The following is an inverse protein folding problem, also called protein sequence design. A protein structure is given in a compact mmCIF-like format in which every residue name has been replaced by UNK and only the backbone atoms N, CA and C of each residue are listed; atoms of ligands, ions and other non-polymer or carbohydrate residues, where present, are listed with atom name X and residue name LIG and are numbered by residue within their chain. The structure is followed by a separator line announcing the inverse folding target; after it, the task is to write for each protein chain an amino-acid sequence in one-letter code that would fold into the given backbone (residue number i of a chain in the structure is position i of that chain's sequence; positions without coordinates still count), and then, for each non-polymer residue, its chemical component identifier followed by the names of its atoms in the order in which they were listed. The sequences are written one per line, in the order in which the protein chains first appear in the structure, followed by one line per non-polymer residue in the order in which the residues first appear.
data_IF_309284793615
#
_entry.id   IF_309284793615
#
_cell.length_a   1.000
_cell.length_b   1.000
_cell.length_c   1.000
_cell.angle_alpha   90.00
_cell.angle_beta   90.00
_cell.angle_gamma   90.00
#
_symmetry.space_group_name_H-M   'P 1'
#
loop_
_entity.id
_entity.type
_entity.pdbx_description
1 polymer ?
#
# COMPACT_ATOMS: atom_id res chain seq x y z
N UNK A 1 4.39 19.15 63.94
CA UNK A 1 3.49 17.69 64.84
C UNK A 1 3.96 16.59 63.94
N UNK A 2 4.69 15.43 64.51
CA UNK A 2 5.05 13.78 63.55
C UNK A 2 3.65 13.11 64.37
N UNK A 3 2.88 12.61 63.04
CA UNK A 3 2.08 11.14 63.45
C UNK A 3 3.30 9.89 63.92
N UNK A 4 3.15 9.60 64.60
CA UNK A 4 3.72 7.93 65.15
C UNK A 4 2.53 7.25 65.46
N UNK A 5 2.54 6.06 65.25
CA UNK A 5 1.71 4.90 65.82
C UNK A 5 2.30 4.20 66.64
N UNK A 6 1.45 3.56 67.23
CA UNK A 6 1.41 2.86 68.38
C UNK A 6 2.64 1.91 68.76
N UNK A 7 2.98 1.09 67.44
CA UNK A 7 4.05 0.27 67.44
C UNK A 7 5.58 0.45 67.29
N UNK A 8 5.67 2.02 67.44
CA UNK A 8 6.96 2.67 67.11
C UNK A 8 7.87 2.79 65.52
N UNK A 9 7.10 2.24 64.77
CA UNK A 9 7.50 2.16 63.43
C UNK A 9 7.35 3.66 62.82
N UNK A 10 8.19 4.78 62.11
CA UNK A 10 8.03 5.96 61.73
C UNK A 10 7.30 5.71 60.43
N UNK A 11 6.60 6.41 59.89
CA UNK A 11 5.60 6.66 58.14
C UNK A 11 6.91 6.83 57.36
N UNK A 12 7.22 5.76 57.25
CA UNK A 12 8.26 6.22 55.55
C UNK A 12 7.03 6.36 54.24
N UNK A 13 6.89 7.33 53.67
CA UNK A 13 6.21 7.64 52.13
C UNK A 13 6.62 6.84 50.96
N UNK A 14 5.75 5.88 50.66
CA UNK A 14 6.39 5.15 49.36
C UNK A 14 6.84 5.82 48.20
N UNK A 15 7.75 5.86 47.75
CA UNK A 15 8.81 6.61 47.13
C UNK A 15 7.94 5.83 45.78
N UNK A 16 6.91 5.44 45.26
CA UNK A 16 7.18 5.18 43.76
C UNK A 16 7.85 5.41 43.15
N UNK A 17 9.01 4.53 43.03
CA UNK A 17 10.26 4.51 41.51
C UNK A 17 9.51 4.56 40.52
N UNK A 18 8.56 5.25 39.92
CA UNK A 18 7.49 6.42 38.73
C UNK A 18 8.70 5.30 37.63
N UNK A 19 8.95 3.99 37.19
CA UNK A 19 9.39 3.26 36.41
C UNK A 19 9.10 4.13 34.90
N UNK A 20 10.27 4.80 34.35
CA UNK A 20 9.99 5.73 33.39
C UNK A 20 9.49 5.29 32.15
N UNK A 21 8.38 5.50 31.37
CA UNK A 21 8.24 4.06 30.26
C UNK A 21 9.19 4.43 29.04
N UNK A 22 9.96 2.78 29.21
CA UNK A 22 11.38 3.17 28.04
C UNK A 22 10.85 3.53 26.68
N UNK A 23 10.97 4.85 25.89
CA UNK A 23 10.59 4.93 24.71
C UNK A 23 11.56 3.57 24.11
N UNK A 24 10.52 2.95 23.68
CA UNK A 24 11.10 1.93 22.55
C UNK A 24 11.53 3.25 20.95
N UNK A 25 12.97 3.48 20.99
CA UNK A 25 13.36 3.72 19.91
C UNK A 25 13.02 2.76 19.29
N UNK A 26 12.65 3.03 18.35
CA UNK A 26 12.38 1.96 16.52
C UNK A 26 13.58 2.04 16.22
N UNK A 27 14.04 0.82 16.44
CA UNK A 27 15.36 0.80 15.86
C UNK A 27 14.71 -0.47 14.61
N UNK A 28 15.11 0.35 13.92
CA UNK A 28 15.41 0.55 12.03
C UNK A 28 16.33 -0.90 12.26
N UNK A 29 16.38 -1.99 13.49
CA UNK A 29 17.07 -2.69 12.42
C UNK A 29 16.87 -4.03 11.28
N UNK A 30 17.94 -3.61 10.32
CA UNK A 30 18.43 -4.65 9.31
C UNK A 30 17.19 -5.62 8.54
N UNK A 31 15.85 -4.70 8.30
CA UNK A 31 14.74 -5.34 7.71
C UNK A 31 15.08 -4.54 6.60
N UNK A 32 14.69 -5.29 5.39
CA UNK A 32 14.78 -5.00 4.05
C UNK A 32 13.70 -4.23 4.14
N UNK A 33 13.45 -3.55 2.84
CA UNK A 33 12.71 -3.09 2.45
C UNK A 33 11.00 -3.12 1.79
N UNK A 34 10.18 -2.65 2.68
CA UNK A 34 9.03 -2.68 2.10
C UNK A 34 8.96 -3.08 0.93
N UNK A 35 7.56 -3.57 0.25
CA UNK A 35 6.95 -3.45 -0.78
C UNK A 35 6.57 -2.52 -1.85
N UNK A 36 5.68 -1.35 -0.11
CA UNK A 36 5.20 -0.46 -0.51
C UNK A 36 6.25 0.73 -0.43
N UNK A 37 7.84 0.41 0.24
CA UNK A 37 8.37 1.41 -0.11
C UNK A 37 9.57 1.37 -1.24
N UNK A 38 9.10 -0.05 -1.75
CA UNK A 38 9.61 0.06 -3.24
C UNK A 38 9.40 0.85 -3.86
N UNK A 39 7.62 0.47 -4.24
CA UNK A 39 6.63 1.12 -5.02
C UNK A 39 6.78 2.96 -4.80
N UNK A 40 7.04 3.23 -3.53
CA UNK A 40 7.37 4.63 -3.27
C UNK A 40 8.31 4.99 -3.80
N UNK A 41 9.64 4.74 -4.16
CA UNK A 41 10.89 5.09 -4.43
C UNK A 41 10.88 4.99 -6.07
N UNK A 42 10.19 3.89 -6.66
CA UNK A 42 9.56 3.99 -8.09
C UNK A 42 9.04 5.20 -8.42
N UNK A 43 8.08 5.54 -8.31
CA UNK A 43 7.31 6.63 -8.38
C UNK A 43 7.90 7.98 -8.29
N UNK A 44 8.95 8.21 -7.24
CA UNK A 44 9.54 9.38 -6.90
C UNK A 44 10.99 8.93 -8.03
N UNK A 45 11.34 8.25 -8.35
CA UNK A 45 12.30 8.11 -9.73
C UNK A 45 11.33 8.58 -10.69
N UNK A 46 10.50 7.97 -10.83
CA UNK A 46 9.43 8.35 -12.58
C UNK A 46 9.77 9.71 -12.89
N UNK A 47 8.92 10.01 -11.30
CA UNK A 47 8.71 11.86 -10.85
C UNK A 47 9.70 12.90 -11.43
N UNK A 48 11.02 12.36 -10.51
CA UNK A 48 12.29 12.97 -10.42
C UNK A 48 12.72 13.15 -12.28
N UNK A 49 11.66 12.04 -12.84
CA UNK A 49 12.53 12.03 -14.15
C UNK A 49 11.75 12.37 -15.62
N UNK A 50 10.74 12.93 -15.05
CA UNK A 50 9.41 13.63 -16.32
C UNK A 50 9.08 12.09 -16.59
N UNK A 51 9.02 11.12 -16.36
CA UNK A 51 8.43 9.68 -17.28
C UNK A 51 7.02 9.89 -16.86
N UNK A 52 6.28 10.16 -15.33
CA UNK A 52 5.15 9.50 -15.09
C UNK A 52 4.69 10.83 -13.80
N UNK A 53 3.59 10.95 -13.49
CA UNK A 53 3.51 11.49 -12.03
C UNK A 53 2.01 10.66 -11.63
N UNK A 54 2.76 9.39 -10.89
CA UNK A 54 2.12 8.65 -10.13
C UNK A 54 2.10 8.69 -8.22
N UNK A 55 1.01 8.88 -7.41
CA UNK A 55 1.51 9.14 -6.19
C UNK A 55 0.45 8.04 -5.22
N UNK A 56 0.83 8.08 -3.93
CA UNK A 56 0.12 7.00 -3.24
C UNK A 56 -1.60 7.75 -3.03
N UNK A 57 -2.55 7.69 -2.78
CA UNK A 57 -3.40 7.66 -1.93
C UNK A 57 -3.52 8.13 -0.51
N UNK A 58 -3.66 9.40 0.29
CA UNK A 58 -2.83 8.81 1.93
C UNK A 58 -4.34 8.10 2.59
N UNK A 59 -4.31 7.53 3.44
CA UNK A 59 -4.70 6.82 4.60
C UNK A 59 -6.27 7.33 4.68
N UNK A 60 -7.35 7.16 4.14
CA UNK A 60 -8.47 7.92 4.70
C UNK A 60 -8.71 7.80 5.88
N UNK A 61 -8.64 9.32 6.57
CA UNK A 61 -9.58 9.86 8.17
C UNK A 61 -10.28 10.14 7.94
N UNK A 62 -11.42 10.06 9.58
CA UNK A 62 -12.54 11.25 9.72
C UNK A 62 -12.23 11.77 11.00
N UNK A 63 -12.01 13.22 10.12
CA UNK A 63 -11.04 14.31 11.29
C UNK A 63 -12.22 14.55 11.65
N UNK A 64 -12.92 14.42 13.52
CA UNK A 64 -13.63 14.86 14.47
C UNK A 64 -13.21 16.03 15.28
N UNK A 65 -11.99 15.94 15.61
CA UNK A 65 -11.35 17.12 16.34
C UNK A 65 -10.32 17.92 16.29
N UNK A 66 -10.66 19.21 16.24
CA UNK A 66 -8.96 19.54 15.52
C UNK A 66 -8.79 20.75 16.57
N UNK A 67 -7.57 21.10 17.32
CA UNK A 67 -7.19 21.97 17.29
C UNK A 67 -6.56 23.15 17.02
N UNK A 68 -6.48 24.59 16.98
CA UNK A 68 -5.90 25.65 16.39
C UNK A 68 -4.68 26.31 17.47
N UNK A 69 -3.84 25.90 18.35
CA UNK A 69 -2.90 26.99 18.99
C UNK A 69 -2.74 27.87 18.66
N UNK A 70 -2.02 28.03 17.28
CA UNK A 70 -1.62 29.04 16.88
C UNK A 70 -2.32 29.33 15.15
N UNK A 71 -2.08 30.76 14.46
CA UNK A 71 -2.49 30.51 12.97
C UNK A 71 -1.97 29.74 11.94
N UNK A 72 -0.61 29.26 12.19
CA UNK A 72 0.25 28.01 11.31
C UNK A 72 0.08 27.07 11.79
N UNK A 73 -0.73 26.40 12.65
CA UNK A 73 -0.70 25.11 13.49
C UNK A 73 -1.73 24.50 13.47
N UNK A 74 -2.72 23.41 12.83
CA UNK A 74 -3.48 22.42 13.14
C UNK A 74 -3.24 21.02 13.66
N UNK A 75 -3.40 20.66 15.14
CA UNK A 75 -3.68 19.57 15.59
C UNK A 75 -4.92 18.85 15.66
N UNK A 76 -4.93 17.63 14.76
CA UNK A 76 -5.80 16.54 15.07
C UNK A 76 -5.41 15.97 16.29
N UNK A 77 -7.07 16.60 17.05
CA UNK A 77 -6.92 15.51 18.65
C UNK A 77 -7.93 14.29 18.54
N UNK A 78 -9.04 14.20 17.50
CA UNK A 78 -9.16 12.86 17.23
C UNK A 78 -9.58 12.86 15.85
N UNK A 79 -9.65 11.19 15.47
CA UNK A 79 -10.16 11.11 13.98
C UNK A 79 -10.38 9.46 14.30
N UNK A 80 -11.21 9.18 13.39
CA UNK A 80 -11.49 7.67 12.63
C UNK A 80 -11.02 7.62 11.51
N UNK A 81 -10.46 5.84 11.60
CA UNK A 81 -9.97 5.77 10.06
C UNK A 81 -11.70 5.34 9.70
N UNK A 82 -11.84 5.30 8.34
CA UNK A 82 -12.20 5.57 7.07
C UNK A 82 -12.16 4.05 6.46
N UNK A 83 -13.00 3.00 5.91
CA UNK A 83 -12.79 2.23 4.79
C UNK A 83 -12.55 3.10 3.64
N UNK A 84 -11.03 3.10 2.98
CA UNK A 84 -11.21 2.78 1.86
C UNK A 84 -11.88 2.46 0.72
N UNK A 85 -12.37 3.89 0.19
CA UNK A 85 -13.49 3.77 -1.38
C UNK A 85 -12.62 2.97 -2.55
N UNK A 86 -11.57 3.07 -2.50
CA UNK A 86 -10.68 3.32 -4.14
C UNK A 86 -9.24 2.51 -4.11
N UNK A 87 -8.89 2.17 -5.02
CA UNK A 87 -7.45 1.86 -4.90
C UNK A 87 -6.31 2.80 -4.17
N UNK A 88 -5.18 2.43 -3.45
CA UNK A 88 -3.86 3.24 -3.20
C UNK A 88 -3.35 4.10 -4.18
N UNK A 89 -3.03 3.94 -5.26
CA UNK A 89 -2.39 4.18 -6.44
C UNK A 89 -3.32 4.89 -7.75
N UNK A 90 -2.95 6.22 -8.19
CA UNK A 90 -3.10 6.55 -9.05
C UNK A 90 -2.39 7.82 -9.45
N UNK A 91 -2.14 8.34 -11.24
CA UNK A 91 -1.45 9.18 -11.59
C UNK A 91 -2.08 8.95 -13.38
N UNK A 92 -1.08 9.59 -13.53
CA UNK A 92 -0.91 9.95 -15.41
C UNK A 92 0.67 9.43 -15.64
N UNK A 93 0.59 9.23 -17.14
CA UNK A 93 1.68 8.50 -17.81
C UNK A 93 1.06 8.52 -19.20
N UNK A 94 2.08 8.74 -20.14
CA UNK A 94 1.72 9.79 -21.70
C UNK A 94 0.68 10.08 -21.85
N UNK A 95 -0.30 10.92 -20.41
CA UNK A 95 -1.88 11.79 -21.15
C UNK A 95 -2.85 10.51 -20.20
N UNK A 96 -2.26 9.19 -20.48
CA UNK A 96 -3.65 8.35 -19.79
C UNK A 96 -3.63 8.10 -18.43
N UNK A 97 -4.87 7.56 -18.21
CA UNK A 97 -5.15 8.18 -16.29
C UNK A 97 -4.51 6.04 -15.98
N UNK A 98 -3.55 5.87 -14.61
CA UNK A 98 -2.98 5.53 -14.37
C UNK A 98 -3.97 4.56 -13.22
N UNK A 99 -4.19 3.75 -12.45
CA UNK A 99 -4.34 3.34 -11.45
C UNK A 99 -4.14 1.88 -11.02
N UNK A 100 -3.91 1.78 -9.94
CA UNK A 100 -3.07 0.29 -9.26
C UNK A 100 -3.26 0.28 -7.84
N UNK A 101 -3.58 -0.91 -7.46
CA UNK A 101 -3.49 -1.33 -6.37
C UNK A 101 -2.09 -2.51 -5.88
N UNK A 102 -1.69 -2.45 -4.89
CA UNK A 102 -0.37 -3.08 -4.77
C UNK A 102 -0.77 -3.87 -3.06
N UNK A 103 -0.71 -5.06 -3.64
CA UNK A 103 -0.19 -6.85 -2.61
C UNK A 103 0.69 -7.47 -2.49
N UNK A 104 1.01 -7.71 -1.55
CA UNK A 104 2.04 -8.48 -0.97
C UNK A 104 1.53 -10.07 -0.42
N UNK A 105 2.37 -11.12 -1.04
CA UNK A 105 2.16 -12.50 0.11
C UNK A 105 3.19 -13.56 0.05
N UNK A 106 3.58 -13.92 1.24
CA UNK A 106 4.92 -14.96 1.26
C UNK A 106 4.40 -16.11 1.06
N UNK A 107 3.15 -16.41 0.47
CA UNK A 107 2.69 -17.67 0.00
C UNK A 107 3.40 -18.22 -1.40
N UNK A 108 4.02 -19.25 -1.62
CA UNK A 108 4.88 -19.44 -2.60
C UNK A 108 3.92 -20.14 -3.61
N UNK A 109 3.02 -20.72 -3.52
CA UNK A 109 2.40 -21.30 -4.53
C UNK A 109 0.91 -20.73 -5.34
N UNK A 110 0.41 -19.66 -4.42
CA UNK A 110 -0.97 -18.90 -4.37
C UNK A 110 -0.91 -17.75 -3.90
N UNK A 111 -1.69 -16.57 -5.15
CA UNK A 111 -1.97 -15.62 -4.71
C UNK A 111 -3.41 -15.71 -4.22
N UNK A 112 -3.69 -15.39 -1.91
CA UNK A 112 -5.45 -15.35 -2.07
C UNK A 112 -6.11 -14.53 -2.18
N UNK A 113 -7.22 -14.44 -2.64
CA UNK A 113 -8.31 -13.61 -3.37
C UNK A 113 -8.99 -12.63 -1.83
N UNK A 114 -8.95 -13.07 -0.87
CA UNK A 114 -9.00 -12.68 0.64
C UNK A 114 -8.05 -11.06 0.92
N UNK A 115 -7.26 -10.84 0.22
CA UNK A 115 -5.93 -9.85 0.26
C UNK A 115 -6.52 -8.82 -0.61
N UNK A 116 -8.04 -8.57 -1.49
CA UNK A 116 -8.30 -7.82 -2.37
C UNK A 116 -10.16 -7.62 -1.87
N UNK A 117 -10.14 -6.32 -1.45
CA UNK A 117 -11.89 -6.13 -1.11
C UNK A 117 -12.35 -5.53 -2.12
N UNK A 118 -13.97 -5.89 -1.84
CA UNK A 118 -14.94 -5.71 -2.86
C UNK A 118 -14.87 -4.13 -3.52
N UNK A 119 -14.56 -3.40 -2.81
CA UNK A 119 -14.66 -1.76 -3.23
C UNK A 119 -13.25 -1.30 -3.92
N UNK A 120 -12.30 -2.15 -4.13
CA UNK A 120 -10.74 -1.93 -5.20
C UNK A 120 -11.92 -2.61 -6.26
N UNK A 121 -12.01 -3.77 -6.27
CA UNK A 121 -12.70 -4.25 -7.23
C UNK A 121 -13.92 -3.82 -8.06
N UNK A 122 -14.75 -2.78 -7.72
CA UNK A 122 -15.92 -2.07 -7.30
C UNK A 122 -14.84 -0.72 -8.59
N UNK A 123 -14.06 -0.16 -8.25
CA UNK A 123 -13.50 1.02 -8.32
C UNK A 123 -12.55 1.01 -9.64
N UNK A 124 -11.68 -0.37 -9.92
CA UNK A 124 -11.35 -0.77 -10.99
C UNK A 124 -12.18 -1.26 -11.97
N UNK A 125 -13.17 -1.79 -11.92
CA UNK A 125 -14.25 -1.78 -13.08
C UNK A 125 -14.83 -0.42 -13.59
N UNK A 126 -14.92 -0.03 -13.07
CA UNK A 126 -14.99 1.95 -13.10
C UNK A 126 -14.31 2.46 -13.83
N UNK A 127 -13.21 2.16 -13.40
CA UNK A 127 -11.64 2.98 -14.01
C UNK A 127 -11.37 2.33 -15.71
N UNK A 128 -11.59 1.09 -15.19
CA UNK A 128 -12.17 0.36 -16.70
C UNK A 128 -12.78 0.57 -18.07
N UNK A 129 -13.92 0.91 -17.05
CA UNK A 129 -14.83 1.62 -18.19
C UNK A 129 -15.00 3.16 -18.29
N UNK A 130 -13.92 3.48 -18.31
CA UNK A 130 -13.14 4.94 -18.88
C UNK A 130 -12.05 4.90 -19.27
N UNK A 131 -11.46 3.67 -20.16
CA UNK A 131 -10.24 3.12 -20.40
C UNK A 131 -9.35 3.61 -19.84
N UNK A 132 -9.40 3.75 -18.74
CA UNK A 132 -8.02 3.73 -17.63
C UNK A 132 -6.91 2.08 -17.85
N UNK A 133 -5.54 3.08 -17.36
CA UNK A 133 -4.45 1.93 -17.66
C UNK A 133 -4.86 0.96 -16.07
N UNK A 134 -5.14 0.21 -15.47
CA UNK A 134 -5.81 -0.58 -14.38
C UNK A 134 -5.39 -1.72 -14.12
N UNK A 135 -4.95 -1.57 -13.16
CA UNK A 135 -3.44 -3.19 -12.66
C UNK A 135 -3.86 -3.60 -11.08
N UNK A 136 -3.50 -4.44 -10.61
CA UNK A 136 -2.46 -4.70 -9.49
C UNK A 136 -1.00 -5.61 -9.81
N UNK A 137 -0.24 -4.66 -8.82
CA UNK A 137 1.03 -5.27 -8.31
C UNK A 137 0.65 -6.39 -7.40
N UNK A 138 1.32 -7.59 -7.41
CA UNK A 138 1.38 -8.73 -6.62
C UNK A 138 2.79 -9.20 -6.74
N UNK A 139 3.35 -9.05 -5.14
CA UNK A 139 4.75 -9.30 -4.64
C UNK A 139 4.85 -10.84 -4.26
N UNK A 140 5.51 -11.52 -4.22
CA UNK A 140 5.58 -12.90 -3.83
C UNK A 140 6.92 -12.61 -2.81
N UNK A 141 6.66 -11.88 -1.59
CA UNK A 141 8.12 -12.11 -1.01
C UNK A 141 8.92 -12.74 -0.42
N UNK A 142 8.68 -13.84 -0.51
CA UNK A 142 9.39 -15.12 -0.58
C UNK A 142 10.41 -15.51 -1.82
N UNK A 143 9.31 -15.52 -2.89
CA UNK A 143 10.33 -15.66 -4.17
C UNK A 143 10.96 -14.49 -4.63
N UNK A 144 10.75 -13.23 -3.93
CA UNK A 144 11.11 -12.27 -4.31
C UNK A 144 10.81 -11.74 -5.83
N UNK A 145 9.69 -12.08 -6.48
CA UNK A 145 9.33 -12.11 -7.62
C UNK A 145 7.98 -10.95 -7.75
N UNK A 146 7.81 -9.92 -8.25
CA UNK A 146 6.61 -9.01 -8.65
C UNK A 146 6.09 -9.08 -9.80
N UNK A 147 5.13 -9.28 -10.11
CA UNK A 147 4.08 -9.39 -10.92
C UNK A 147 2.60 -7.93 -11.49
N UNK A 148 2.63 -7.49 -12.36
CA UNK A 148 1.75 -6.60 -12.97
C UNK A 148 0.68 -7.91 -13.43
N UNK A 149 -0.18 -7.53 -12.88
CA UNK A 149 -1.93 -8.69 -13.30
C UNK A 149 -2.65 -7.67 -13.41
N UNK A 150 -3.26 -7.54 -15.61
CA UNK A 150 -4.15 -6.64 -15.77
C UNK A 150 -5.41 -6.74 -14.62
N UNK A 151 -6.42 -5.55 -14.50
CA UNK A 151 -7.75 -5.84 -13.66
C UNK A 151 -8.90 -6.54 -14.41
N UNK A 152 -8.53 -6.88 -16.05
CA UNK A 152 -9.44 -7.31 -16.78
C UNK A 152 -9.44 -9.42 -16.16
N UNK A 153 -7.66 -9.66 -15.85
CA UNK A 153 -7.68 -10.85 -15.47
C UNK A 153 -8.38 -11.36 -13.71
N UNK A 154 -7.60 -10.12 -13.21
CA UNK A 154 -8.02 -9.67 -11.84
C UNK A 154 -9.82 -10.24 -11.30
N UNK A 155 -10.84 -9.54 -12.41
CA UNK A 155 -11.99 -9.37 -12.58
C UNK A 155 -12.39 -10.71 -12.75
N UNK A 156 -11.93 -11.76 -13.71
CA UNK A 156 -11.82 -13.15 -14.31
C UNK A 156 -11.89 -13.89 -12.76
N UNK A 157 -10.56 -14.06 -12.26
CA UNK A 157 -11.25 -14.79 -11.51
C UNK A 157 -11.69 -14.46 -9.66
N UNK A 158 -11.85 -12.63 -9.99
CA UNK A 158 -12.81 -12.41 -8.73
C UNK A 158 -13.88 -12.74 -8.25
N UNK A 159 -14.84 -12.89 -10.05
CA UNK A 159 -16.10 -13.45 -10.66
C UNK A 159 -16.16 -15.05 -10.42
N UNK A 160 -15.51 -16.00 -10.04
CA UNK A 160 -15.28 -17.17 -10.25
C UNK A 160 -14.73 -17.72 -8.66
N UNK A 161 -14.65 -16.76 -7.45
CA UNK A 161 -14.01 -16.75 -6.13
C UNK A 161 -15.02 -17.98 -5.67
N UNK A 162 -16.66 -17.46 -5.77
CA UNK A 162 -17.60 -17.63 -5.13
C UNK A 162 -17.80 -19.58 -5.65
N UNK A 163 -17.52 -19.96 -7.24
CA UNK A 163 -17.26 -21.12 -7.77
C UNK A 163 -15.99 -22.35 -7.03
N UNK A 164 -15.68 -21.85 -5.84
CA UNK A 164 -14.19 -22.15 -5.28
C UNK A 164 -13.28 -21.84 -5.45
N UNK A 165 -12.73 -20.96 -6.65
CA UNK A 165 -11.31 -20.10 -6.77
C UNK A 165 -10.86 -19.09 -6.06
N UNK A 166 -10.67 -19.92 -4.76
CA UNK A 166 -10.65 -18.09 -3.30
C UNK A 166 -9.24 -17.86 -3.56
N UNK A 167 -7.94 -18.42 -4.47
CA UNK A 167 -6.83 -17.65 -4.69
C UNK A 167 -6.41 -18.40 -6.02
N UNK A 168 -5.65 -17.31 -6.75
CA UNK A 168 -4.66 -17.36 -8.28
C UNK A 168 -3.51 -17.75 -8.37
N UNK A 169 -3.41 -19.41 -8.84
CA UNK A 169 -2.15 -20.02 -8.37
C UNK A 169 -1.22 -19.29 -9.41
N UNK A 170 0.63 -19.59 -8.34
CA UNK A 170 1.43 -19.10 -8.74
C UNK A 170 1.60 -19.73 -10.02
N UNK A 171 1.63 -20.52 -10.54
CA UNK A 171 1.43 -21.28 -11.91
C UNK A 171 1.07 -20.14 -13.03
N UNK A 172 0.19 -19.50 -12.88
CA UNK A 172 -0.93 -18.62 -14.03
C UNK A 172 -0.01 -17.35 -13.61
N UNK A 173 0.63 -16.73 -12.61
CA UNK A 173 1.75 -15.64 -12.63
C UNK A 173 2.69 -15.88 -13.63
N UNK A 174 3.29 -17.16 -13.39
CA UNK A 174 4.13 -17.43 -14.35
C UNK A 174 4.19 -17.46 -15.97
N UNK A 175 2.95 -18.25 -16.11
CA UNK A 175 2.72 -18.72 -17.55
C UNK A 175 1.73 -17.58 -18.26
N UNK A 176 0.75 -16.33 -17.70
CA UNK A 176 -0.47 -15.60 -18.49
C UNK A 176 0.32 -14.40 -17.24
N UNK A 177 0.97 -13.83 -16.45
CA UNK A 177 1.27 -12.66 -16.18
C UNK A 177 2.43 -12.15 -15.84
N UNK A 178 2.78 -11.02 -16.46
CA UNK A 178 3.83 -10.13 -16.90
C UNK A 178 5.08 -10.09 -15.66
N UNK A 179 5.65 -10.52 -15.40
CA UNK A 179 6.95 -10.45 -14.54
C UNK A 179 7.57 -9.07 -14.42
N UNK A 180 7.60 -8.58 -13.42
CA UNK A 180 7.93 -6.95 -13.24
C UNK A 180 9.25 -6.88 -13.35
N UNK A 181 10.65 -6.35 -13.31
CA UNK A 181 11.67 -6.70 -13.26
C UNK A 181 11.68 -5.77 -12.05
N UNK A 182 12.92 -6.48 -11.18
CA UNK A 182 13.64 -5.92 -9.36
C UNK A 182 15.01 -4.60 -10.01
N UNK A 183 14.74 -3.37 -10.09
CA UNK A 183 16.25 -3.06 -10.46
C UNK A 183 16.49 -1.76 -9.13
N UNK A 184 17.93 -1.09 -9.88
CA UNK A 184 18.15 -0.65 -8.48
C UNK A 184 17.33 0.66 -8.79
N UNK A 185 17.07 1.60 -9.74
CA UNK A 185 16.46 2.54 -9.99
C UNK A 185 15.35 2.50 -11.61
N UNK A 186 14.39 2.49 -11.31
CA UNK A 186 13.26 2.15 -10.41
C UNK A 186 13.36 1.34 -9.69
N UNK A 187 13.10 0.86 -8.36
CA UNK A 187 13.23 -0.17 -7.91
C UNK A 187 12.35 -1.71 -8.58
N UNK A 188 10.82 -1.03 -8.45
CA UNK A 188 10.01 -1.91 -9.62
C UNK A 188 9.74 -0.95 -10.70
N UNK A 189 10.34 -1.93 -11.76
CA UNK A 189 9.83 -0.74 -13.05
C UNK A 189 8.97 -1.43 -13.89
N UNK A 190 7.40 -1.11 -13.15
CA UNK A 190 6.28 -1.47 -13.47
C UNK A 190 5.83 -0.44 -15.27
N UNK A 191 6.49 0.22 -15.22
CA UNK A 191 5.90 1.18 -16.51
C UNK A 191 6.31 0.65 -17.54
N UNK A 192 7.81 -0.42 -17.85
CA UNK A 192 8.35 -1.01 -19.10
C UNK A 192 7.22 -2.06 -19.17
N UNK A 193 6.34 -2.63 -18.46
CA UNK A 193 6.17 -3.72 -18.79
C UNK A 193 4.23 -2.33 -19.51
N UNK A 194 3.92 -1.65 -18.93
CA UNK A 194 3.02 -0.76 -19.60
C UNK A 194 2.93 -0.85 -20.53
N UNK A 195 4.02 0.02 -21.24
CA UNK A 195 4.20 0.15 -22.87
C UNK A 195 3.19 -0.87 -23.75
N UNK A 196 4.33 -2.05 -22.94
CA UNK A 196 3.82 -3.53 -23.92
C UNK A 196 2.58 -4.23 -23.47
N UNK A 197 2.03 -4.31 -22.75
CA UNK A 197 0.86 -4.75 -22.10
C UNK A 197 -0.26 -4.09 -22.95
N UNK A 198 0.09 -2.65 -22.40
CA UNK A 198 -1.53 -1.61 -23.08
C UNK A 198 -1.47 -1.01 -24.16
N UNK A 199 -0.11 -1.39 -25.32
CA UNK A 199 0.25 -1.16 -26.49
C UNK A 199 0.00 0.63 -26.55
N UNK A 200 1.12 1.07 -25.77
CA UNK A 200 1.05 2.46 -25.85
C UNK A 200 1.64 3.05 -26.83
N UNK A 201 1.45 3.42 -27.85
CA UNK A 201 1.96 4.05 -28.52
C UNK A 201 1.47 3.73 -30.44
N UNK A 202 1.03 2.60 -30.18
CA UNK A 202 0.68 1.92 -31.98
C UNK A 202 -0.48 2.16 -32.73
N UNK A 203 -1.14 3.40 -31.93
CA UNK A 203 -2.10 4.08 -32.65
C UNK A 203 -2.12 5.61 -33.26
N UNK A 204 -0.83 5.68 -33.22
CA UNK A 204 -0.80 7.32 -33.71
C UNK A 204 0.12 7.06 -35.36
N UNK A 205 0.25 6.11 -35.92
CA UNK A 205 0.40 5.59 -37.17
C UNK A 205 -0.32 5.51 -38.11
N UNK A 206 -1.69 5.72 -38.00
CA UNK A 206 -2.96 5.18 -38.64
C UNK A 206 -3.89 7.19 -38.93
N UNK A 207 -2.92 8.13 -38.85
CA UNK A 207 -3.92 9.25 -39.24
C UNK A 207 -3.34 10.16 -40.52
#
# INVERSE_FOLDING_TARGET
MAVNYPNGQRYQGMKSAVKRPQVRQQTFGNRGMTFEQMINDSNDYYLSKGVAVIHKKPTPIQIVKVDYPKRSAATIKEAYFKQASTTDYNGVYQGKYLDFEAKETQNKTSFPLSNIHQHQIDHMQQCLAQQGLVFLLVYFSTLKECYLLEANDLLMWWNQKDLGKKSIPYKYFQDHVHKVPIKIAPRIAYLEIIDTVFRIGENDDKQ
#
